data_IF_483628591395
#
_entry.id   IF_483628591395
#
_cell.length_a   1.000
_cell.length_b   1.000
_cell.length_c   1.000
_cell.angle_alpha   90.00
_cell.angle_beta   90.00
_cell.angle_gamma   90.00
#
_symmetry.space_group_name_H-M   'P 1'
#
loop_
_entity.id
_entity.type
_entity.pdbx_description
1 polymer ?
#
# COMPACT_ATOMS: atom_id res chain seq x y z
N UNK A 1 17.42 -22.42 -18.00
CA UNK A 1 17.02 -21.16 -18.80
C UNK A 1 16.64 -20.06 -17.65
N UNK A 2 16.95 -19.04 -17.40
CA UNK A 2 17.04 -17.76 -16.64
C UNK A 2 16.08 -18.02 -15.78
N UNK A 3 15.78 -18.03 -14.51
CA UNK A 3 14.38 -17.67 -13.82
C UNK A 3 14.24 -16.39 -13.94
N UNK A 4 14.78 -15.63 -14.50
CA UNK A 4 14.15 -14.27 -14.99
C UNK A 4 12.75 -14.01 -15.74
N UNK A 5 12.53 -15.18 -16.84
CA UNK A 5 11.29 -15.35 -18.10
C UNK A 5 10.24 -15.62 -17.20
N UNK A 6 10.14 -16.59 -16.08
CA UNK A 6 8.96 -17.04 -15.45
C UNK A 6 8.21 -15.84 -14.90
N UNK A 7 7.25 -14.96 -14.97
CA UNK A 7 6.98 -14.02 -14.29
C UNK A 7 6.32 -14.17 -12.86
N UNK A 8 6.11 -15.77 -12.63
CA UNK A 8 5.30 -16.14 -11.21
C UNK A 8 6.30 -16.12 -10.15
N UNK A 9 7.15 -17.04 -11.07
CA UNK A 9 8.72 -17.84 -10.69
C UNK A 9 9.22 -16.14 -9.61
N UNK A 10 9.65 -15.37 -10.48
CA UNK A 10 10.75 -14.41 -10.25
C UNK A 10 9.54 -13.32 -9.63
N UNK A 11 8.44 -13.18 -9.62
CA UNK A 11 7.94 -11.98 -8.24
C UNK A 11 7.89 -13.07 -7.05
N UNK A 12 7.50 -13.87 -6.76
CA UNK A 12 7.79 -14.37 -5.31
C UNK A 12 8.75 -15.09 -5.04
N UNK A 13 10.07 -14.83 -5.81
CA UNK A 13 11.06 -15.41 -5.27
C UNK A 13 11.79 -13.66 -4.84
N UNK A 14 10.98 -12.96 -5.55
CA UNK A 14 11.69 -11.21 -5.27
C UNK A 14 10.85 -11.16 -3.88
N UNK A 15 9.40 -10.68 -3.67
CA UNK A 15 8.52 -11.57 -2.25
C UNK A 15 9.36 -11.96 -1.21
N UNK A 16 9.76 -12.95 -1.06
CA UNK A 16 10.34 -14.07 -0.53
C UNK A 16 11.87 -13.36 -0.26
N UNK A 17 12.55 -13.16 -1.44
CA UNK A 17 14.38 -12.68 -1.19
C UNK A 17 13.98 -11.13 0.08
N UNK A 18 13.04 -10.20 -0.38
CA UNK A 18 12.55 -8.66 0.14
C UNK A 18 12.27 -9.20 1.96
N UNK A 19 11.21 -10.28 1.94
CA UNK A 19 10.75 -10.24 3.32
C UNK A 19 11.93 -11.29 4.38
N UNK A 20 12.97 -12.16 3.32
CA UNK A 20 14.04 -12.72 4.56
C UNK A 20 14.71 -11.91 4.87
N UNK A 21 15.46 -10.86 3.66
CA UNK A 21 16.16 -9.91 4.04
C UNK A 21 15.54 -8.81 5.18
N UNK A 22 14.38 -8.32 5.43
CA UNK A 22 13.81 -7.89 6.45
C UNK A 22 13.72 -8.20 7.66
N UNK A 23 13.34 -9.71 7.54
CA UNK A 23 13.15 -10.80 8.89
C UNK A 23 14.40 -10.91 9.39
N UNK A 24 15.52 -10.94 8.70
CA UNK A 24 17.06 -10.99 9.62
C UNK A 24 17.87 -9.49 9.57
N UNK A 25 17.47 -8.53 8.85
CA UNK A 25 17.58 -7.33 9.71
C UNK A 25 17.01 -6.22 10.27
N UNK A 26 15.74 -6.43 10.00
CA UNK A 26 14.75 -5.87 11.02
C UNK A 26 14.10 -6.56 12.22
N UNK A 27 14.11 -7.68 12.22
CA UNK A 27 13.16 -8.37 13.26
C UNK A 27 13.89 -10.03 13.80
N UNK A 28 15.40 -10.24 13.39
CA UNK A 28 16.45 -11.02 14.00
C UNK A 28 15.96 -12.19 13.93
N UNK A 29 15.24 -12.39 12.51
CA UNK A 29 15.03 -13.53 12.43
C UNK A 29 13.84 -14.40 12.87
N UNK A 30 13.19 -13.75 13.45
CA UNK A 30 12.00 -14.08 14.89
C UNK A 30 10.34 -14.70 13.66
N UNK A 31 10.14 -13.64 12.96
CA UNK A 31 9.44 -14.14 12.35
C UNK A 31 8.94 -15.26 11.80
N UNK A 32 8.15 -15.63 11.67
CA UNK A 32 7.41 -17.28 11.34
C UNK A 32 7.23 -16.50 9.85
N UNK A 33 7.44 -17.76 8.45
CA UNK A 33 7.34 -17.84 7.37
C UNK A 33 5.26 -17.93 7.18
N UNK A 34 4.60 -16.73 6.71
CA UNK A 34 3.90 -16.66 5.91
C UNK A 34 3.35 -16.54 4.32
N UNK A 35 2.58 -16.76 3.97
CA UNK A 35 2.36 -16.70 2.60
C UNK A 35 2.04 -15.53 2.40
N UNK A 36 2.64 -14.63 1.45
CA UNK A 36 3.03 -13.52 0.72
C UNK A 36 1.89 -13.47 -0.82
N UNK A 37 1.33 -12.29 -0.84
CA UNK A 37 0.31 -12.65 -1.75
C UNK A 37 0.26 -11.47 -2.74
N UNK A 38 -0.47 -11.41 -3.67
CA UNK A 38 -0.83 -10.01 -4.70
C UNK A 38 -2.12 -10.19 -4.50
N UNK A 39 -2.69 -8.97 -3.95
CA UNK A 39 -4.23 -8.77 -4.00
C UNK A 39 -5.04 -7.73 -4.37
N UNK A 40 -5.81 -7.56 -5.15
CA UNK A 40 -6.12 -6.10 -5.75
C UNK A 40 -6.98 -6.14 -4.87
N UNK A 41 -6.81 -4.63 -4.42
CA UNK A 41 -7.80 -3.84 -3.34
C UNK A 41 -8.01 -2.54 -4.28
N UNK A 42 -8.80 -1.52 -3.56
CA UNK A 42 -8.81 -0.36 -3.74
C UNK A 42 -7.07 0.72 -3.38
N UNK A 43 -7.33 1.45 -4.33
CA UNK A 43 -5.59 2.11 -4.30
C UNK A 43 -5.39 3.07 -2.78
N UNK A 44 -6.51 2.88 -1.96
CA UNK A 44 -5.74 3.23 -0.54
C UNK A 44 -5.66 2.61 0.42
N UNK A 45 -5.42 1.10 -0.36
CA UNK A 45 -4.92 -0.40 0.50
C UNK A 45 -3.46 -0.43 -0.02
N UNK A 46 -2.24 -0.14 0.31
CA UNK A 46 -1.32 -0.67 -0.47
C UNK A 46 -0.63 -2.41 -0.06
N UNK A 47 -1.15 -2.65 1.53
CA UNK A 47 -0.98 -3.74 1.56
C UNK A 47 -1.91 -4.28 3.25
N UNK A 48 -1.99 -5.68 3.36
CA UNK A 48 -2.78 -5.66 4.47
C UNK A 48 -2.13 -7.20 5.19
N UNK A 49 -2.18 -7.35 6.48
CA UNK A 49 -1.59 -8.59 7.17
C UNK A 49 -3.15 -9.18 7.18
N UNK A 50 -3.17 -10.45 7.89
CA UNK A 50 -4.28 -11.56 8.00
C UNK A 50 -3.70 -12.80 8.71
N UNK A 51 -4.02 -12.74 10.13
CA UNK A 51 -3.85 -13.82 10.90
C UNK A 51 -4.37 -15.22 10.22
N UNK A 52 -3.43 -16.52 10.06
CA UNK A 52 -4.20 -17.99 10.37
C UNK A 52 -5.12 -17.65 8.81
N UNK A 53 -5.04 -17.07 7.97
CA UNK A 53 -5.43 -17.07 6.82
C UNK A 53 -6.02 -18.42 5.49
N UNK A 54 -4.76 -18.81 5.62
CA UNK A 54 -4.55 -20.31 4.98
C UNK A 54 -4.66 -21.31 5.57
N UNK A 55 -4.94 -22.60 5.55
CA UNK A 55 -5.38 -23.73 5.84
C UNK A 55 -4.76 -24.87 4.88
N UNK A 56 -3.69 -25.40 5.26
CA UNK A 56 -2.76 -26.26 4.23
C UNK A 56 -3.89 -27.25 3.75
N UNK A 57 -3.54 -28.02 2.56
CA UNK A 57 -4.88 -29.05 1.81
C UNK A 57 -4.68 -29.82 2.70
N UNK A 58 -3.40 -30.61 3.14
CA UNK A 58 -2.85 -31.96 3.31
C UNK A 58 -2.65 -32.48 4.89
N UNK A 59 -3.39 -31.58 6.11
CA UNK A 59 -2.87 -31.44 7.46
C UNK A 59 -3.72 -30.08 8.03
N UNK A 60 -3.49 -30.18 9.12
CA UNK A 60 -4.33 -29.45 10.06
C UNK A 60 -3.79 -27.51 10.25
N UNK A 61 -2.70 -27.72 9.95
CA UNK A 61 -2.03 -26.51 10.10
C UNK A 61 -2.18 -25.08 9.08
N UNK A 62 -2.96 -24.17 9.49
CA UNK A 62 -2.47 -23.01 9.23
C UNK A 62 -1.80 -21.72 9.03
N UNK A 63 -1.50 -20.76 8.25
CA UNK A 63 0.38 -20.02 7.85
C UNK A 63 -1.14 -18.33 7.50
N UNK A 64 -0.53 -17.69 8.20
CA UNK A 64 -0.63 -16.02 8.08
C UNK A 64 -0.68 -15.68 6.48
N UNK A 65 -1.50 -14.32 6.01
CA UNK A 65 -1.19 -13.97 5.46
C UNK A 65 -0.77 -12.56 5.53
N UNK A 66 0.42 -12.01 4.11
CA UNK A 66 0.93 -11.08 3.82
C UNK A 66 0.89 -10.26 2.62
N UNK A 67 -0.21 -9.45 2.36
CA UNK A 67 -0.89 -8.94 0.86
C UNK A 67 -0.31 -8.00 0.56
N UNK A 68 0.48 -7.84 -0.73
CA UNK A 68 0.68 -6.59 -1.26
C UNK A 68 0.22 -6.39 -2.43
N UNK A 69 -0.36 -4.79 -2.16
CA UNK A 69 -1.44 -4.28 -3.63
C UNK A 69 -0.68 -4.09 -4.85
N UNK A 70 -0.61 -4.97 -5.94
CA UNK A 70 0.46 -5.17 -7.14
C UNK A 70 0.21 -3.09 -8.03
N UNK A 71 -1.32 -2.66 -7.73
CA UNK A 71 -1.08 -1.41 -7.93
C UNK A 71 -0.07 -0.33 -7.84
N UNK A 72 0.44 -0.87 -6.64
CA UNK A 72 1.83 0.47 -5.93
C UNK A 72 3.03 0.19 -6.43
N UNK A 73 2.98 -0.97 -7.21
CA UNK A 73 4.34 -1.67 -7.69
C UNK A 73 4.42 -0.74 -8.92
N UNK A 74 5.92 0.49 -8.82
CA UNK A 74 6.19 0.55 -10.01
C UNK A 74 7.61 0.91 -9.49
N UNK A 75 8.53 1.02 -10.89
CA UNK A 75 10.43 1.33 -10.45
C UNK A 75 10.77 2.08 -9.76
N UNK A 76 9.80 3.24 -9.73
CA UNK A 76 10.04 4.79 -8.99
C UNK A 76 10.04 4.82 -7.43
N UNK A 77 9.15 3.82 -7.31
CA UNK A 77 8.25 3.64 -5.83
C UNK A 77 8.99 2.44 -5.04
N UNK A 78 9.75 2.04 -5.46
CA UNK A 78 10.16 0.65 -5.10
C UNK A 78 10.07 0.95 -3.29
N UNK A 79 10.61 1.73 -3.11
CA UNK A 79 10.81 1.59 -1.55
C UNK A 79 9.86 1.96 -0.65
N UNK A 80 8.84 2.52 -1.14
CA UNK A 80 7.13 2.86 -0.68
C UNK A 80 6.62 1.47 -0.65
N UNK A 81 7.05 0.80 -1.53
CA UNK A 81 6.48 -0.61 -1.56
C UNK A 81 7.03 -1.52 -0.45
N UNK A 82 8.41 -1.45 -0.39
CA UNK A 82 9.10 -2.36 0.87
C UNK A 82 8.92 -1.83 2.10
N UNK A 83 8.98 -0.87 2.35
CA UNK A 83 8.13 -0.08 3.64
C UNK A 83 6.64 -0.98 4.14
N UNK A 84 5.58 -0.92 3.04
CA UNK A 84 4.10 -0.98 2.96
C UNK A 84 4.39 -2.81 3.40
N UNK A 85 5.60 -3.69 3.17
CA UNK A 85 6.10 -5.09 3.20
C UNK A 85 6.10 -4.74 4.57
N UNK A 86 7.14 -3.95 5.25
CA UNK A 86 7.67 -3.95 6.53
C UNK A 86 6.58 -3.69 7.71
N UNK A 87 5.53 -3.05 6.78
CA UNK A 87 4.66 -2.42 8.01
C UNK A 87 3.63 -3.63 7.90
N UNK A 88 3.58 -4.56 7.15
CA UNK A 88 2.73 -5.57 7.35
C UNK A 88 3.57 -6.99 8.37
N UNK A 89 4.98 -6.90 8.17
CA UNK A 89 5.81 -8.07 8.88
C UNK A 89 5.71 -7.35 10.29
N UNK A 90 5.13 -5.91 10.92
CA UNK A 90 5.36 -5.68 12.12
C UNK A 90 3.90 -5.82 12.91
N UNK A 91 2.55 -6.29 11.57
CA UNK A 91 1.52 -7.04 12.02
C UNK A 91 1.27 -7.85 12.57
N UNK A 92 2.49 -8.81 11.60
CA UNK A 92 2.73 -10.29 12.14
C UNK A 92 3.57 -10.38 12.99
N UNK A 93 4.54 -9.65 13.41
CA UNK A 93 5.59 -9.45 14.53
C UNK A 93 4.55 -9.26 15.83
N UNK A 94 3.78 -8.24 16.16
CA UNK A 94 3.15 -8.23 17.27
C UNK A 94 1.71 -9.32 17.71
N UNK A 95 1.45 -9.72 16.20
CA UNK A 95 0.19 -11.15 16.51
C UNK A 95 1.13 -12.04 17.39
N UNK A 96 2.62 -13.14 16.73
CA UNK A 96 3.30 -13.50 17.14
C UNK A 96 3.76 -13.42 18.66
N UNK A 97 4.31 -12.30 19.06
CA UNK A 97 5.20 -12.14 19.56
C UNK A 97 4.71 -10.49 20.61
N UNK A 98 3.42 -9.90 20.56
CA UNK A 98 2.85 -8.84 20.72
C UNK A 98 2.18 -9.01 22.26
N UNK A 99 2.13 -8.69 23.38
CA UNK A 99 1.94 -8.32 24.77
C UNK A 99 0.59 -7.65 24.94
N UNK A 100 0.32 -6.59 23.92
CA UNK A 100 -0.72 -5.81 24.04
C UNK A 100 -2.31 -6.67 22.85
N UNK A 101 -3.25 -6.59 23.76
CA UNK A 101 -4.53 -6.81 22.74
C UNK A 101 -5.12 -5.42 22.62
N UNK A 102 -5.34 -5.80 21.41
CA UNK A 102 -6.56 -4.28 20.68
C UNK A 102 -7.68 -4.35 19.93
N UNK A 103 -9.03 -3.92 19.72
CA UNK A 103 -9.96 -4.31 18.67
C UNK A 103 -9.11 -4.72 17.47
N UNK A 104 -9.58 -5.34 16.29
CA UNK A 104 -9.01 -5.65 15.33
C UNK A 104 -9.10 -4.06 14.44
N UNK A 105 -7.81 -4.15 13.49
CA UNK A 105 -6.76 -3.49 12.99
C UNK A 105 -6.86 -1.93 13.48
N UNK A 106 -6.74 -2.33 15.11
CA UNK A 106 -5.84 -0.97 15.86
C UNK A 106 -4.27 -0.72 16.15
N UNK A 107 -4.15 -0.07 15.78
CA UNK A 107 -2.51 0.33 15.90
C UNK A 107 -2.16 0.84 17.08
N UNK A 108 -1.58 -0.07 17.86
CA UNK A 108 -1.89 0.26 19.53
C UNK A 108 0.01 0.57 19.68
N UNK A 109 0.46 1.14 20.67
CA UNK A 109 1.63 2.04 21.16
C UNK A 109 2.75 0.77 21.12
N UNK A 110 2.81 -0.63 21.59
CA UNK A 110 3.35 -1.78 21.03
C UNK A 110 3.94 -2.13 19.95
N UNK A 111 2.83 -2.08 18.92
CA UNK A 111 2.84 -1.96 17.47
C UNK A 111 4.10 -0.61 17.35
N UNK A 112 3.47 0.48 17.30
CA UNK A 112 4.09 1.90 17.24
C UNK A 112 5.25 1.93 17.38
N UNK A 113 5.75 1.31 18.73
CA UNK A 113 7.36 1.09 18.99
C UNK A 113 8.05 0.29 18.15
N UNK A 114 7.46 -0.80 18.43
CA UNK A 114 7.87 -1.59 17.28
C UNK A 114 8.51 -1.08 15.71
N UNK A 115 7.57 -0.16 14.94
CA UNK A 115 7.61 0.73 13.81
C UNK A 115 9.07 1.56 13.78
N UNK A 116 8.95 2.27 15.04
CA UNK A 116 9.96 3.17 15.33
C UNK A 116 11.02 2.37 15.31
N UNK A 117 12.02 1.66 16.16
CA UNK A 117 12.90 0.65 16.05
C UNK A 117 13.30 0.14 15.01
N UNK A 118 12.64 -0.36 14.07
CA UNK A 118 12.58 -0.50 12.63
C UNK A 118 13.18 0.34 11.53
N UNK A 119 13.03 1.45 12.49
CA UNK A 119 12.80 3.00 11.20
C UNK A 119 11.87 3.23 10.61
N UNK A 120 10.53 2.74 10.90
CA UNK A 120 9.36 3.57 10.05
C UNK A 120 8.63 4.35 11.14
N UNK A 121 8.35 5.34 10.79
CA UNK A 121 7.14 6.14 12.07
C UNK A 121 6.13 6.26 11.89
N UNK A 122 4.96 5.72 12.77
CA UNK A 122 3.56 6.09 12.52
C UNK A 122 3.08 7.12 12.71
N UNK A 123 2.19 7.46 11.86
CA UNK A 123 1.40 8.74 11.48
C UNK A 123 0.36 8.09 10.60
N UNK A 124 -1.19 8.82 11.50
CA UNK A 124 -2.31 8.68 10.85
C UNK A 124 -2.70 9.92 10.12
N UNK A 125 -1.70 10.16 9.38
CA UNK A 125 -2.24 11.52 8.34
C UNK A 125 -0.66 10.63 7.21
N UNK A 126 0.22 10.11 7.62
CA UNK A 126 1.39 9.18 6.98
C UNK A 126 2.48 10.60 6.73
N UNK A 127 2.28 11.64 7.57
CA UNK A 127 3.48 12.40 7.76
C UNK A 127 3.45 13.16 9.11
N UNK A 128 4.83 13.46 9.40
CA UNK A 128 5.17 14.13 10.40
C UNK A 128 4.51 14.72 11.17
N UNK A 129 4.25 14.86 12.53
CA UNK A 129 3.08 15.61 13.48
C UNK A 129 2.42 14.67 13.80
N UNK A 130 1.56 13.85 12.73
CA UNK A 130 0.40 12.92 12.96
C UNK A 130 0.40 12.08 14.45
N UNK A 131 -0.51 11.70 14.86
CA UNK A 131 -0.74 10.47 15.64
C UNK A 131 -0.02 9.26 15.55
N UNK A 132 0.39 8.55 16.67
CA UNK A 132 1.35 7.53 16.20
C UNK A 132 0.49 6.74 16.14
N UNK A 133 -1.02 6.18 17.25
CA UNK A 133 -1.52 5.30 17.19
C UNK A 133 -2.87 5.64 16.86
N UNK A 134 -3.86 4.26 16.29
CA UNK A 134 -5.15 4.75 15.56
C UNK A 134 -5.52 3.57 14.88
N UNK A 135 -6.99 3.31 14.30
CA UNK A 135 -7.99 2.64 13.66
C UNK A 135 -7.03 2.40 11.78
N UNK A 136 -6.34 3.57 11.71
CA UNK A 136 -6.34 3.41 10.41
C UNK A 136 -4.86 4.85 10.49
N UNK A 137 -3.60 3.37 10.35
CA UNK A 137 -2.34 4.26 10.25
C UNK A 137 -1.75 4.07 8.84
N UNK A 138 -0.87 5.10 8.61
CA UNK A 138 0.26 4.90 7.51
C UNK A 138 1.30 5.01 8.71
N UNK A 139 2.18 5.36 7.87
CA UNK A 139 3.65 5.47 8.17
C UNK A 139 4.90 6.32 7.01
N UNK A 140 5.64 7.10 7.57
CA UNK A 140 6.77 7.71 7.19
C UNK A 140 8.92 6.87 7.00
N UNK A 141 8.87 6.91 6.28
CA UNK A 141 10.35 6.78 6.63
C UNK A 141 10.97 7.36 7.63
N UNK A 142 11.74 6.96 8.33
CA UNK A 142 12.55 8.14 9.16
C UNK A 142 13.74 8.36 8.71
N UNK A 143 14.09 9.49 8.33
CA UNK A 143 15.63 9.37 7.54
C UNK A 143 16.64 9.46 8.40
N UNK A 144 17.77 8.51 7.69
CA UNK A 144 18.78 7.50 7.94
C UNK A 144 18.44 6.57 9.01
N UNK A 145 16.86 6.42 9.17
CA UNK A 145 16.80 4.95 10.21
C UNK A 145 17.14 4.00 9.79
N UNK A 146 16.98 2.41 10.36
CA UNK A 146 17.35 1.37 10.27
C UNK A 146 16.73 0.52 8.64
N UNK A 147 15.38 0.88 8.80
CA UNK A 147 14.78 0.23 7.42
C UNK A 147 15.18 0.83 6.15
N UNK A 148 15.90 2.37 6.05
CA UNK A 148 16.16 3.52 5.38
C UNK A 148 17.67 3.08 4.93
N UNK A 149 18.34 2.58 6.19
CA UNK A 149 19.77 2.35 5.50
C UNK A 149 19.79 0.51 4.97
N UNK A 150 19.46 0.04 5.52
CA UNK A 150 18.91 -1.82 4.82
C UNK A 150 18.54 -1.40 3.62
N UNK A 151 17.38 -1.19 3.30
CA UNK A 151 16.28 -1.00 1.83
C UNK A 151 17.60 -0.30 0.96
N UNK A 152 18.58 0.82 1.28
CA UNK A 152 19.33 1.39 0.42
C UNK A 152 20.50 0.04 0.36
N UNK A 153 21.38 -0.71 0.99
CA UNK A 153 22.19 -1.80 0.67
C UNK A 153 21.17 -2.49 -0.03
N UNK A 154 19.90 -3.02 0.36
CA UNK A 154 19.27 -4.31 -0.61
C UNK A 154 19.24 -3.70 -2.05
N UNK A 155 18.67 -2.39 -2.63
CA UNK A 155 18.57 -1.68 -3.80
C UNK A 155 19.90 -1.95 -4.70
N UNK A 156 21.03 -1.31 -3.00
CA UNK A 156 22.15 -1.11 -3.93
C UNK A 156 23.13 -2.00 -4.28
N UNK A 157 22.61 -3.86 -4.10
CA UNK A 157 22.75 -4.93 -4.40
C UNK A 157 21.79 -5.57 -5.63
N UNK A 158 20.95 -4.64 -5.97
CA UNK A 158 20.45 -5.42 -7.67
C UNK A 158 19.52 -5.30 -7.03
N UNK A 159 18.46 -5.79 -5.83
CA UNK A 159 17.42 -6.06 -5.57
C UNK A 159 16.07 -5.24 -6.88
N UNK A 160 15.24 -6.18 -7.16
CA UNK A 160 13.96 -5.67 -7.91
C UNK A 160 12.76 -6.35 -7.58
N UNK A 161 11.73 -5.41 -7.44
CA UNK A 161 10.33 -6.01 -7.72
C UNK A 161 9.85 -5.97 -9.54
N UNK A 162 10.05 -7.22 -10.08
CA UNK A 162 9.88 -7.38 -11.09
C UNK A 162 8.45 -7.25 -12.36
N UNK A 163 8.01 -7.03 -11.31
CA UNK A 163 6.06 -7.05 -12.06
C UNK A 163 5.35 -6.09 -10.93
N UNK A 164 4.59 -5.29 -11.48
CA UNK A 164 3.67 -4.84 -10.83
C UNK A 164 2.36 -4.85 -12.02
N UNK A 165 1.06 -3.98 -11.25
CA UNK A 165 -0.38 -4.10 -12.16
C UNK A 165 -0.43 -2.70 -13.12
N UNK A 166 -0.95 -3.28 -14.24
CA UNK A 166 -1.05 -2.36 -15.21
C UNK A 166 -2.36 -1.16 -14.82
N UNK A 167 -1.89 -0.21 -13.60
CA UNK A 167 -3.09 0.50 -13.32
C UNK A 167 -3.78 1.37 -14.82
N UNK A 168 -4.70 1.05 -15.18
CA UNK A 168 -5.31 2.20 -16.15
C UNK A 168 -6.33 2.78 -15.19
N UNK A 169 -5.28 4.45 -15.00
CA UNK A 169 -6.47 5.18 -14.26
C UNK A 169 -7.31 5.54 -15.51
N UNK A 170 -8.51 5.07 -15.35
CA UNK A 170 -10.02 5.65 -15.65
C UNK A 170 -9.61 6.89 -15.03
N UNK A 171 -9.76 8.21 -15.64
CA UNK A 171 -10.15 9.66 -14.82
C UNK A 171 -11.41 9.44 -13.41
N UNK A 172 -11.08 9.40 -12.50
CA UNK A 172 -11.68 8.94 -11.25
C UNK A 172 -13.35 9.62 -12.13
N UNK A 173 -14.50 9.08 -12.02
CA UNK A 173 -15.66 9.71 -12.23
C UNK A 173 -15.62 11.28 -11.25
N UNK A 174 -15.89 12.01 -12.05
CA UNK A 174 -16.19 13.12 -11.18
C UNK A 174 -17.40 13.39 -10.25
N UNK A 175 -16.88 14.21 -9.39
CA UNK A 175 -17.57 14.22 -8.12
C UNK A 175 -19.93 13.79 -8.52
N UNK A 176 -20.04 12.86 -7.08
CA UNK A 176 -21.53 12.77 -7.41
C UNK A 176 -22.59 13.51 -7.12
N UNK A 177 -21.99 14.91 -6.89
CA UNK A 177 -22.85 16.19 -6.56
C UNK A 177 -23.21 16.83 -7.96
N UNK A 178 -24.52 17.10 -8.28
CA UNK A 178 -24.78 17.52 -9.60
C UNK A 178 -24.73 19.08 -9.71
N UNK A 179 -23.70 19.98 -10.56
CA UNK A 179 -23.72 21.28 -10.72
C UNK A 179 -24.36 21.67 -12.52
N UNK A 180 -24.76 22.69 -11.93
CA UNK A 180 -25.44 23.45 -13.37
C UNK A 180 -24.24 24.04 -13.85
N UNK A 181 -24.73 23.77 -15.30
CA UNK A 181 -23.61 24.37 -16.34
C UNK A 181 -24.57 25.18 -17.51
N UNK A 182 -24.45 26.67 -17.36
CA UNK A 182 -25.06 28.00 -17.88
C UNK A 182 -23.96 28.23 -19.04
N UNK A 183 -24.75 28.15 -20.29
CA UNK A 183 -23.86 29.28 -21.77
C UNK A 183 -24.47 30.14 -21.47
N UNK A 184 -23.25 31.17 -20.95
CA UNK A 184 -23.49 32.76 -21.08
C UNK A 184 -23.97 33.65 -21.91
N UNK A 185 -24.29 33.04 -23.20
CA UNK A 185 -24.46 33.26 -23.95
C UNK A 185 -26.44 33.22 -24.31
N UNK A 186 -26.28 32.17 -24.65
CA UNK A 186 -28.20 31.67 -24.26
C UNK A 186 -28.97 31.71 -23.77
N UNK A 187 -27.74 31.31 -22.28
CA UNK A 187 -28.95 30.57 -20.95
C UNK A 187 -29.00 29.14 -21.29
N UNK A 188 -28.99 28.33 -21.87
CA UNK A 188 -28.97 26.99 -21.93
C UNK A 188 -28.72 26.03 -20.63
N UNK A 189 -29.22 25.65 -20.03
CA UNK A 189 -28.17 24.77 -19.11
C UNK A 189 -28.33 23.27 -18.87
N UNK A 190 -27.75 22.53 -18.77
CA UNK A 190 -27.25 21.46 -18.56
C UNK A 190 -26.74 20.91 -17.11
N UNK A 191 -27.22 19.77 -16.54
CA UNK A 191 -26.82 19.44 -15.20
C UNK A 191 -25.82 18.07 -15.61
N UNK A 192 -24.75 18.24 -14.77
CA UNK A 192 -24.13 17.36 -14.60
C UNK A 192 -22.92 16.77 -13.17
N UNK A 193 -22.29 15.84 -13.40
CA UNK A 193 -20.98 15.64 -12.23
C UNK A 193 -20.47 16.54 -12.17
N UNK A 194 -19.62 17.23 -11.01
CA UNK A 194 -19.30 18.57 -10.75
C UNK A 194 -17.71 18.70 -11.43
N UNK A 195 -17.04 19.60 -12.38
CA UNK A 195 -16.03 19.19 -13.28
C UNK A 195 -16.00 18.82 -14.72
N UNK A 196 -16.64 18.46 -15.09
CA UNK A 196 -17.77 18.50 -16.37
C UNK A 196 -17.01 19.25 -17.31
N UNK A 197 -16.74 19.27 -18.46
CA UNK A 197 -16.52 20.48 -19.20
C UNK A 197 -17.56 20.32 -20.46
N UNK A 198 -18.73 20.97 -20.79
CA UNK A 198 -19.87 21.35 -22.23
C UNK A 198 -19.64 22.47 -22.66
N UNK A 199 -19.73 21.77 -24.36
CA UNK A 199 -19.75 23.39 -25.26
C UNK A 199 -21.38 23.36 -25.59
N UNK A 200 -21.80 24.70 -25.58
CA UNK A 200 -22.93 25.35 -26.36
C UNK A 200 -22.63 25.25 -27.98
N UNK A 201 -23.37 24.19 -28.55
CA UNK A 201 -22.79 23.79 -30.30
C UNK A 201 -23.26 25.16 -30.84
N UNK A 202 -24.80 25.66 -30.49
CA UNK A 202 -25.11 26.78 -30.77
C UNK A 202 -24.49 28.24 -30.99
N UNK A 203 -23.45 28.33 -29.66
CA UNK A 203 -22.79 29.48 -29.30
C UNK A 203 -21.43 29.43 -29.67
N UNK A 204 -20.83 28.11 -30.00
CA UNK A 204 -19.42 27.98 -29.79
C UNK A 204 -18.82 28.13 -28.63
N UNK A 205 -19.05 27.94 -27.31
CA UNK A 205 -18.92 28.68 -26.08
C UNK A 205 -18.74 27.43 -25.31
N UNK A 206 -18.15 27.75 -23.82
CA UNK A 206 -18.04 26.69 -23.12
C UNK A 206 -19.00 27.25 -21.74
N UNK A 207 -19.52 26.24 -21.18
CA UNK A 207 -20.48 26.51 -20.52
C UNK A 207 -20.05 26.97 -18.85
N UNK A 208 -20.24 27.98 -18.11
CA UNK A 208 -20.13 28.05 -17.27
C UNK A 208 -20.58 27.27 -15.69
N UNK A 209 -20.14 26.45 -14.95
CA UNK A 209 -20.55 25.72 -13.82
C UNK A 209 -21.13 27.00 -12.73
N UNK A 210 -21.94 26.73 -12.18
CA UNK A 210 -23.08 27.51 -11.29
C UNK A 210 -23.65 26.70 -10.42
#
# INVERSE_FOLDING_TARGET
MKKENDPTESAYAALTTAYDYYNENLFENMLPKCLITFQRKNLNTAGFYSPERFKKTTGDNTTDEIAINPAHIKKENIEDVLSTLVHEMTHLWQEHFGKQTSRRSYHNAEWGTKMETIGLMPSDTGKPGGKKTGQKMGDYIIENGLFQMKTQILLKNGFTLPWGEIVIIHPQGLSGKKVKYSCPTCKVNVWGKAGLRFACINCMIELQAR
#
